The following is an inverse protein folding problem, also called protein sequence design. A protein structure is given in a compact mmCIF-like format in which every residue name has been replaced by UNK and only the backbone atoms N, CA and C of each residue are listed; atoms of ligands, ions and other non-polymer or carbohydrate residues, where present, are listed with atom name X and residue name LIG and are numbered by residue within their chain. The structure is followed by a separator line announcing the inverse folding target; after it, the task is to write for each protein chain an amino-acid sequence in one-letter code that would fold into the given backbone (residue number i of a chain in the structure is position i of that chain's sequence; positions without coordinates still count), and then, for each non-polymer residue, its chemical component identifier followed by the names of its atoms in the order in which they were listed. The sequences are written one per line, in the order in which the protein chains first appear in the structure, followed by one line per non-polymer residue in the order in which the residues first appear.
data_IF_886598127381
#
_entry.id   IF_886598127381
#
_cell.length_a   1.000
_cell.length_b   1.000
_cell.length_c   1.000
_cell.angle_alpha   90.00
_cell.angle_beta   90.00
_cell.angle_gamma   90.00
#
_symmetry.space_group_name_H-M   'P 1'
#
loop_
_entity.id
_entity.type
_entity.pdbx_description
1 polymer ?
#
# COMPACT_ATOMS: atom_id res chain seq x y z
N UNK A 1 8.39 14.14 -0.57
CA UNK A 1 6.91 13.67 -0.12
C UNK A 1 7.51 12.36 -0.56
N UNK A 2 6.54 11.13 0.64
CA UNK A 2 7.26 9.45 0.00
C UNK A 2 5.64 9.33 0.21
N UNK A 3 5.39 8.56 -0.77
CA UNK A 3 4.24 7.95 -0.78
C UNK A 3 4.55 6.15 -0.54
N UNK A 4 3.57 5.59 0.50
CA UNK A 4 3.63 4.29 0.91
C UNK A 4 2.28 3.56 0.45
N UNK A 5 2.68 2.60 -0.25
CA UNK A 5 1.61 1.52 -0.55
C UNK A 5 1.21 0.40 0.26
N UNK A 6 0.56 0.24 0.57
CA UNK A 6 0.07 -1.15 1.39
C UNK A 6 -0.98 -1.62 1.00
N UNK A 7 -0.88 -2.93 0.63
CA UNK A 7 -2.43 -3.37 0.20
C UNK A 7 -2.91 -4.46 1.07
N UNK A 8 -4.56 -4.47 1.77
CA UNK A 8 -5.35 -5.23 3.01
C UNK A 8 -6.53 -5.32 2.12
N UNK A 9 -6.82 -6.39 3.34
CA UNK A 9 -8.16 -6.98 3.15
C UNK A 9 -9.48 -5.39 3.18
N UNK A 10 -10.88 -5.59 2.47
CA UNK A 10 -11.98 -4.57 2.53
C UNK A 10 -12.07 -3.96 3.98
N UNK A 11 -12.29 -5.46 4.94
CA UNK A 11 -12.39 -5.02 6.10
C UNK A 11 -11.86 -4.54 7.03
N UNK A 12 -10.63 -3.92 7.40
CA UNK A 12 -9.78 -3.91 7.94
C UNK A 12 -9.21 -2.35 7.10
N UNK A 13 -9.97 -1.81 6.04
CA UNK A 13 -9.00 -0.83 5.34
C UNK A 13 -9.40 0.66 6.03
N UNK A 14 -10.34 0.94 6.80
CA UNK A 14 -10.37 2.08 7.67
C UNK A 14 -9.41 2.15 8.42
N UNK A 15 -9.37 1.02 9.27
CA UNK A 15 -8.53 0.68 10.45
C UNK A 15 -7.28 0.69 10.26
N UNK A 16 -6.70 0.37 9.35
CA UNK A 16 -5.34 0.37 8.95
C UNK A 16 -4.93 1.55 8.19
N UNK A 17 -5.42 2.05 7.76
CA UNK A 17 -5.31 3.63 6.92
C UNK A 17 -4.88 4.64 8.38
N UNK A 18 -6.20 4.60 9.25
CA UNK A 18 -5.41 5.66 10.18
C UNK A 18 -4.88 5.09 11.11
N UNK A 19 -4.33 3.99 11.37
CA UNK A 19 -2.93 3.14 11.75
C UNK A 19 -1.70 3.61 11.36
N UNK A 20 -1.79 3.61 10.12
CA UNK A 20 -0.55 4.01 9.36
C UNK A 20 -0.40 5.41 9.48
N UNK A 21 -1.47 6.08 8.90
CA UNK A 21 -1.24 7.70 8.94
C UNK A 21 -0.53 8.29 10.18
N UNK A 22 -1.14 7.87 11.25
CA UNK A 22 -0.54 7.81 13.27
C UNK A 22 0.53 7.27 13.24
N UNK A 23 0.94 6.46 12.44
CA UNK A 23 2.33 5.87 12.32
C UNK A 23 3.57 6.55 11.52
N UNK A 24 2.79 7.01 10.77
CA UNK A 24 3.92 7.92 9.43
C UNK A 24 4.26 9.06 9.78
N UNK A 25 2.95 9.75 10.45
CA UNK A 25 2.99 10.99 11.17
C UNK A 25 4.15 11.71 12.00
N UNK A 26 4.25 10.56 12.83
CA UNK A 26 5.51 10.86 13.97
C UNK A 26 6.71 10.47 13.73
N UNK A 27 6.91 8.96 12.34
CA UNK A 27 8.19 9.13 11.69
C UNK A 27 8.58 10.43 10.53
N UNK A 28 7.20 10.85 9.97
CA UNK A 28 8.03 11.89 9.37
C UNK A 28 8.20 13.00 10.46
N UNK A 29 7.79 13.04 11.83
CA UNK A 29 8.30 14.34 12.24
C UNK A 29 9.99 13.68 12.83
N UNK A 30 10.09 12.79 13.28
CA UNK A 30 11.54 12.06 13.83
C UNK A 30 12.33 12.31 12.13
N UNK A 31 12.12 12.00 11.12
CA UNK A 31 12.95 11.82 10.02
C UNK A 31 13.40 13.76 10.01
N UNK A 32 12.11 14.58 9.84
CA UNK A 32 12.28 15.61 9.09
C UNK A 32 13.14 16.58 10.37
N UNK A 33 13.04 16.37 11.93
CA UNK A 33 14.26 16.66 13.05
C UNK A 33 15.50 16.00 12.80
N UNK A 34 15.93 15.11 12.17
CA UNK A 34 17.26 14.37 11.87
C UNK A 34 17.95 15.35 10.73
N UNK A 35 17.19 15.53 9.78
CA UNK A 35 17.39 16.27 8.52
C UNK A 35 17.02 17.72 8.12
N UNK A 36 16.62 18.31 9.42
CA UNK A 36 16.36 19.60 9.41
C UNK A 36 15.25 19.87 8.07
N UNK A 37 14.47 19.39 7.50
CA UNK A 37 13.64 19.28 6.57
C UNK A 37 12.02 18.70 6.58
N UNK A 38 11.03 19.02 5.67
CA UNK A 38 9.97 19.16 6.02
C UNK A 38 9.87 17.36 5.15
N UNK A 39 9.38 16.66 6.21
CA UNK A 39 9.28 15.64 5.20
C UNK A 39 7.69 15.21 5.21
N UNK A 40 6.83 14.68 3.92
CA UNK A 40 5.59 14.61 4.02
C UNK A 40 5.14 12.62 3.71
N UNK A 41 4.90 11.92 4.25
CA UNK A 41 4.71 10.46 4.47
C UNK A 41 3.03 10.19 3.66
N UNK A 42 2.73 10.10 3.12
CA UNK A 42 1.25 9.53 2.29
C UNK A 42 0.75 8.17 2.90
N UNK A 43 0.01 7.37 3.45
CA UNK A 43 0.03 5.87 3.40
C UNK A 43 -0.96 5.99 2.22
N UNK A 44 -0.79 5.13 1.54
CA UNK A 44 -1.63 4.88 0.36
C UNK A 44 -2.19 3.15 0.62
N UNK A 45 -3.60 2.95 0.79
CA UNK A 45 -3.98 1.86 1.42
C UNK A 45 -4.90 0.96 -0.05
N UNK A 46 -4.57 0.41 -0.54
CA UNK A 46 -5.95 -0.10 -0.95
C UNK A 46 -5.75 -1.66 -0.89
N UNK A 47 -6.88 -2.21 -1.28
CA UNK A 47 -7.88 -3.34 -1.59
C UNK A 47 -7.12 -3.99 -2.57
N UNK A 48 -7.20 -5.56 -2.68
CA UNK A 48 -6.87 -5.91 -4.13
C UNK A 48 -8.45 -5.75 -5.65
N UNK A 49 -9.55 -6.02 -4.71
CA UNK A 49 -10.60 -5.10 -5.45
C UNK A 49 -10.57 -3.58 -5.64
N UNK A 50 -9.93 -2.59 -4.55
CA UNK A 50 -9.50 -1.82 -4.73
C UNK A 50 -8.51 -1.03 -6.28
N UNK A 51 -8.13 -2.12 -6.54
CA UNK A 51 -7.42 -2.15 -7.69
C UNK A 51 -8.08 -1.99 -9.03
N UNK A 52 -9.52 -2.02 -9.01
CA UNK A 52 -10.49 -2.14 -10.21
C UNK A 52 -11.34 -1.19 -9.38
N UNK A 53 -11.28 -0.86 -8.65
CA UNK A 53 -12.97 0.33 -7.90
C UNK A 53 -12.41 1.36 -7.59
N UNK A 54 -13.44 2.14 -7.48
CA UNK A 54 -13.77 3.26 -7.20
C UNK A 54 -12.83 4.29 -6.04
N UNK A 55 -12.52 3.56 -5.02
CA UNK A 55 -11.59 3.77 -3.83
C UNK A 55 -10.29 4.54 -4.56
N UNK A 56 -9.45 3.87 -5.21
CA UNK A 56 -8.36 4.99 -6.19
C UNK A 56 -8.78 6.55 -6.09
N UNK A 57 -9.92 6.65 -7.22
CA UNK A 57 -9.72 8.14 -7.21
C UNK A 57 -10.37 8.87 -5.83
N UNK A 58 -10.85 8.86 -4.99
CA UNK A 58 -10.32 9.80 -4.09
C UNK A 58 -8.80 10.33 -3.53
N UNK A 59 -7.98 9.18 -3.67
CA UNK A 59 -6.71 9.58 -3.59
C UNK A 59 -6.25 10.30 -4.64
N UNK A 60 -6.47 9.92 -6.22
CA UNK A 60 -5.92 10.57 -6.80
C UNK A 60 -6.24 12.01 -7.36
N UNK A 61 -7.54 12.24 -6.80
CA UNK A 61 -7.92 13.86 -6.57
C UNK A 61 -7.61 14.29 -5.50
N UNK A 62 -7.04 13.51 -4.39
CA UNK A 62 -6.55 14.73 -3.15
C UNK A 62 -5.59 15.24 -3.12
N UNK A 63 -4.77 14.22 -3.95
CA UNK A 63 -3.11 14.27 -4.11
C UNK A 63 -2.84 14.64 -5.20
N UNK A 64 -3.74 14.96 -6.63
CA UNK A 64 -3.55 15.51 -7.42
C UNK A 64 -2.58 14.68 -8.41
N UNK A 65 -2.51 12.85 -7.99
CA UNK A 65 -1.77 12.21 -9.15
C UNK A 65 -1.49 12.23 -10.28
N UNK A 66 -0.60 12.04 -11.40
CA UNK A 66 -0.69 12.17 -12.53
C UNK A 66 -1.19 10.51 -12.85
N UNK A 67 -2.14 10.50 -13.70
CA UNK A 67 -1.89 8.87 -14.69
C UNK A 67 -0.63 8.22 -14.87
N UNK A 68 0.24 8.65 -15.01
CA UNK A 68 1.70 7.97 -14.93
C UNK A 68 1.85 7.50 -13.48
N UNK A 69 1.76 8.22 -12.68
CA UNK A 69 1.96 8.09 -11.17
C UNK A 69 0.99 6.54 -10.12
N UNK A 70 -0.28 7.28 -10.89
CA UNK A 70 -1.80 6.17 -10.98
C UNK A 70 -1.31 5.02 -11.40
N UNK A 71 -1.02 5.15 -12.36
CA UNK A 71 -0.95 3.47 -12.96
C UNK A 71 0.74 2.86 -13.10
N UNK A 72 1.53 3.32 -12.22
CA UNK A 72 2.49 3.10 -11.36
C UNK A 72 2.48 2.14 -10.09
N UNK A 73 1.55 2.89 -9.60
CA UNK A 73 0.84 2.32 -8.23
C UNK A 73 0.20 1.41 -8.43
N UNK A 74 -0.83 1.33 -9.52
CA UNK A 74 -1.21 0.18 -9.59
C UNK A 74 -0.60 -1.18 -10.13
N UNK A 75 0.17 -0.97 -10.88
CA UNK A 75 1.10 -2.24 -11.40
C UNK A 75 1.67 -3.02 -10.21
N UNK A 76 2.79 -1.97 -9.62
CA UNK A 76 3.09 -2.26 -8.28
C UNK A 76 2.42 -2.89 -7.45
N UNK A 77 1.27 -2.73 -6.87
CA UNK A 77 0.66 -3.23 -6.37
C UNK A 77 -0.34 -4.83 -6.70
N UNK A 78 -0.82 -4.50 -8.34
CA UNK A 78 -0.60 -6.35 -8.91
C UNK A 78 0.62 -7.24 -8.96
N UNK A 79 1.84 -6.74 -9.02
CA UNK A 79 2.57 -7.15 -9.21
C UNK A 79 3.30 -8.36 -7.62
N UNK A 80 3.43 -7.32 -6.68
CA UNK A 80 2.67 -7.54 -5.34
C UNK A 80 2.00 -8.41 -4.85
N UNK A 81 0.90 -8.52 -5.23
CA UNK A 81 -0.20 -9.17 -4.95
C UNK A 81 0.26 -10.76 -5.75
N UNK A 82 0.78 -11.06 -6.99
CA UNK A 82 0.93 -11.88 -7.77
C UNK A 82 1.76 -12.62 -6.85
N UNK A 83 3.20 -12.03 -6.75
CA UNK A 83 4.05 -12.49 -5.80
C UNK A 83 3.91 -13.39 -4.49
N UNK A 84 2.33 -12.47 -4.18
CA UNK A 84 2.15 -13.31 -2.51
C UNK A 84 1.78 -14.28 -2.80
N UNK A 85 0.77 -14.61 -3.96
CA UNK A 85 -0.31 -15.40 -4.59
C UNK A 85 0.59 -16.89 -4.56
N UNK A 86 1.48 -16.26 -5.42
CA UNK A 86 2.90 -17.52 -6.02
C UNK A 86 3.61 -18.39 -4.61
N UNK A 87 3.77 -17.32 -3.89
CA UNK A 87 4.43 -17.16 -2.59
C UNK A 87 3.79 -18.75 -1.91
N UNK A 88 2.23 -18.10 -2.00
CA UNK A 88 1.50 -19.45 -0.63
C UNK A 88 1.26 -20.60 -1.67
N UNK A 89 1.05 -20.65 -2.75
CA UNK A 89 1.37 -21.67 -3.73
C UNK A 89 2.29 -22.57 -3.79
N UNK A 90 3.19 -21.79 -3.49
CA UNK A 90 4.42 -23.00 -3.18
C UNK A 90 4.52 -23.48 -1.88
N UNK A 91 3.82 -23.14 -1.04
CA UNK A 91 3.61 -23.46 0.63
C UNK A 91 2.74 -25.05 0.50
N UNK A 92 1.27 -24.72 -0.26
CA UNK A 92 0.20 -25.71 -0.47
C UNK A 92 1.28 -27.21 -1.07
N UNK A 93 1.96 -26.73 -1.87
CA UNK A 93 2.50 -28.10 -2.71
C UNK A 93 3.57 -28.92 -1.98
N UNK A 94 4.27 -28.28 -0.94
CA UNK A 94 5.15 -29.03 0.26
C UNK A 94 4.25 -29.49 1.38
N UNK A 95 3.25 -29.62 1.02
CA UNK A 95 1.93 -30.13 2.43
C UNK A 95 1.71 -31.85 2.00
N UNK A 96 1.42 -31.89 0.63
CA UNK A 96 1.08 -32.70 0.15
C UNK A 96 2.08 -33.89 -0.51
N UNK A 97 3.95 -34.02 -0.32
CA UNK A 97 5.09 -34.76 -0.60
C UNK A 97 5.42 -35.37 0.79
N UNK A 98 4.41 -35.27 2.44
CA UNK A 98 4.58 -36.64 3.30
C UNK A 98 3.65 -37.14 3.77
N UNK A 99 3.11 -37.88 2.95
CA UNK A 99 2.36 -39.10 3.35
C UNK A 99 3.29 -40.77 2.87
#
# INVERSE_FOLDING_TARGET
MIIKTLITSLDNLQTVELEKARKYDLLAIEVGLMYKCKVWIIPYVMTWDGCVTTYNRKYVRSLNLSASTETYIQSRVLKKTLESISLNTGRDTKKEGRQ
#
